data_IF_249045755323
#
_entry.id   IF_249045755323
#
_cell.length_a   1.000
_cell.length_b   1.000
_cell.length_c   1.000
_cell.angle_alpha   90.00
_cell.angle_beta   90.00
_cell.angle_gamma   90.00
#
_symmetry.space_group_name_H-M   'P 1'
#
loop_
_entity.id
_entity.type
_entity.pdbx_description
1 polymer ?
#
# COMPACT_ATOMS: atom_id res chain seq x y z
N UNK A 1 2.95 -22.22 -0.08
CA UNK A 1 3.83 -21.20 0.47
C UNK A 1 3.63 -19.82 1.23
N UNK A 2 3.88 -19.71 2.26
CA UNK A 2 3.27 -18.45 2.65
C UNK A 2 4.95 -17.88 2.81
N UNK A 3 4.53 -16.74 2.02
CA UNK A 3 5.87 -15.91 1.68
C UNK A 3 6.26 -14.84 2.86
N UNK A 4 6.87 -15.15 3.82
CA UNK A 4 6.83 -14.27 5.24
C UNK A 4 7.70 -12.55 5.07
N UNK A 5 8.00 -12.06 3.93
CA UNK A 5 8.37 -11.11 3.56
C UNK A 5 7.01 -10.21 2.70
N UNK A 6 7.36 -8.78 3.11
CA UNK A 6 6.11 -7.97 2.02
C UNK A 6 7.29 -7.37 0.98
N UNK A 7 6.63 -7.08 0.02
CA UNK A 7 7.27 -6.34 -0.90
C UNK A 7 6.18 -4.87 -1.41
N UNK A 8 7.06 -4.43 -1.83
CA UNK A 8 6.22 -3.27 -2.35
C UNK A 8 6.58 -2.60 -3.63
N UNK A 9 6.15 -1.70 -4.92
CA UNK A 9 6.40 -1.26 -5.85
C UNK A 9 5.61 -0.07 -6.46
N UNK A 10 6.17 0.76 -7.12
CA UNK A 10 5.68 1.90 -7.51
C UNK A 10 4.88 1.26 -8.74
N UNK A 11 3.22 1.30 -8.71
CA UNK A 11 1.95 1.11 -9.93
C UNK A 11 1.61 2.01 -10.63
N UNK A 12 2.05 3.38 -10.43
CA UNK A 12 1.86 4.68 -11.43
C UNK A 12 2.80 4.65 -12.76
N UNK A 13 3.77 3.85 -13.14
CA UNK A 13 4.53 3.57 -13.63
C UNK A 13 5.83 4.60 -13.62
N UNK A 14 6.39 5.33 -14.55
CA UNK A 14 7.66 6.03 -14.49
C UNK A 14 6.82 7.35 -14.13
N UNK A 15 7.50 7.95 -13.47
CA UNK A 15 7.65 9.28 -12.41
C UNK A 15 7.97 10.62 -13.80
N UNK A 16 7.73 11.60 -13.84
CA UNK A 16 6.10 12.24 -13.02
C UNK A 16 5.10 11.82 -13.26
N UNK A 17 3.85 11.34 -12.76
CA UNK A 17 2.98 11.19 -12.73
C UNK A 17 1.56 12.12 -12.11
N UNK A 18 0.25 11.79 -12.43
CA UNK A 18 -0.55 13.19 -11.80
C UNK A 18 -0.80 12.43 -11.05
N UNK A 19 -1.09 11.08 -10.38
CA UNK A 19 -0.74 10.34 -9.14
C UNK A 19 -0.26 9.42 -9.20
N UNK A 20 1.09 9.37 -7.93
CA UNK A 20 2.12 8.19 -7.40
C UNK A 20 0.81 6.86 -7.05
N UNK A 21 1.24 6.24 -7.31
CA UNK A 21 0.11 4.86 -6.54
C UNK A 21 1.19 3.68 -6.07
N UNK A 22 1.50 3.21 -4.99
CA UNK A 22 2.10 2.58 -4.51
C UNK A 22 1.68 1.37 -3.64
N UNK A 23 1.93 0.45 -4.50
CA UNK A 23 1.15 -1.41 -4.18
C UNK A 23 2.36 -1.81 -3.20
N UNK A 24 1.66 -2.60 -1.78
CA UNK A 24 2.30 -3.10 -1.21
C UNK A 24 1.69 -4.72 -0.63
N UNK A 25 2.28 -5.60 -0.40
CA UNK A 25 1.56 -7.25 -0.44
C UNK A 25 2.29 -8.03 0.31
N UNK A 26 1.73 -8.77 1.09
CA UNK A 26 2.42 -9.25 2.25
C UNK A 26 2.13 -9.41 3.60
N UNK A 27 2.57 -9.80 4.58
CA UNK A 27 1.88 -10.29 5.88
C UNK A 27 2.48 -8.60 6.71
N UNK A 28 2.77 -7.74 6.37
CA UNK A 28 3.36 -6.28 7.27
C UNK A 28 2.99 -5.35 6.39
N UNK A 29 1.34 -5.65 5.43
CA UNK A 29 0.62 -4.52 4.81
C UNK A 29 0.36 -3.63 5.45
N UNK A 30 -0.73 -4.17 6.57
CA UNK A 30 -1.44 -3.28 8.04
C UNK A 30 0.01 -2.27 8.60
N UNK A 31 1.02 -2.85 8.97
CA UNK A 31 1.51 -2.17 9.84
C UNK A 31 2.15 -0.70 9.11
N UNK A 32 2.45 -0.86 7.89
CA UNK A 32 2.76 -0.06 6.48
C UNK A 32 1.57 1.09 6.57
N UNK A 33 0.79 0.33 6.42
CA UNK A 33 -0.53 1.55 5.92
C UNK A 33 -0.81 2.18 7.36
N UNK A 34 -0.85 1.87 8.18
CA UNK A 34 -1.11 2.20 9.78
C UNK A 34 0.26 2.97 10.15
N UNK A 35 1.36 3.04 10.08
CA UNK A 35 2.35 3.45 10.37
C UNK A 35 2.21 4.90 9.11
N UNK A 36 2.04 5.09 7.82
CA UNK A 36 2.20 5.69 7.10
C UNK A 36 1.29 6.71 6.44
N UNK A 37 -0.41 6.08 6.58
CA UNK A 37 -1.38 6.57 6.03
C UNK A 37 -2.25 6.63 7.49
N UNK A 38 -2.33 6.10 8.08
CA UNK A 38 -3.43 6.04 9.67
C UNK A 38 -4.09 5.20 9.86
N UNK A 39 -5.49 4.89 10.38
CA UNK A 39 -5.96 3.82 10.91
C UNK A 39 -6.26 3.20 9.43
N UNK A 40 -6.42 1.63 9.73
CA UNK A 40 -7.17 0.80 8.44
C UNK A 40 -8.16 1.25 8.02
N UNK A 41 -8.50 1.17 6.56
CA UNK A 41 -9.58 1.45 6.13
C UNK A 41 -10.37 -0.03 5.89
N UNK A 42 -12.08 0.05 5.74
CA UNK A 42 -12.90 -1.53 5.53
C UNK A 42 -12.04 -1.69 3.82
N UNK A 43 -11.93 -3.02 3.98
CA UNK A 43 -11.57 -4.09 3.14
C UNK A 43 -12.32 -3.26 1.55
N UNK A 44 -11.33 -3.05 0.43
CA UNK A 44 -12.11 -2.57 -0.76
C UNK A 44 -12.53 -1.69 -0.61
N UNK A 45 -12.28 -0.11 0.11
CA UNK A 45 -12.99 1.29 0.15
C UNK A 45 -11.68 1.97 0.09
N UNK A 46 -11.99 3.21 -0.63
CA UNK A 46 -11.28 4.05 -1.02
C UNK A 46 -11.68 5.29 0.02
N UNK A 47 -10.84 5.54 0.77
CA UNK A 47 -10.94 6.89 1.30
C UNK A 47 -10.30 8.25 1.52
N UNK A 48 -10.69 9.38 1.69
CA UNK A 48 -9.70 10.43 1.91
C UNK A 48 -9.29 10.61 3.45
N UNK A 49 -8.06 11.35 4.05
CA UNK A 49 -8.12 11.46 5.52
C UNK A 49 -6.72 12.53 5.35
#
# INVERSE_FOLDING_TARGET
>A
MILSDSIVALSSGRLPAGIAVIRISGPKTRFVVETIAGSVVKERRAVYR
#
